data_IF_720799560979
#
_entry.id   IF_720799560979
#
_cell.length_a   1.000
_cell.length_b   1.000
_cell.length_c   1.000
_cell.angle_alpha   90.00
_cell.angle_beta   90.00
_cell.angle_gamma   90.00
#
_symmetry.space_group_name_H-M   'P 1'
#
loop_
_entity.id
_entity.type
_entity.pdbx_description
1 polymer ?
#
# COMPACT_ATOMS: atom_id res chain seq x y z
N UNK A 1 20.88 38.95 8.10
CA UNK A 1 20.95 39.38 9.45
C UNK A 1 20.63 38.06 10.33
N UNK A 2 21.15 37.84 11.31
CA UNK A 2 21.88 37.04 12.28
C UNK A 2 20.40 36.64 12.99
N UNK A 3 19.96 35.17 12.80
CA UNK A 3 18.82 34.97 13.81
C UNK A 3 18.56 34.85 14.92
N UNK A 4 17.67 35.95 15.75
CA UNK A 4 17.82 35.81 17.15
C UNK A 4 17.11 35.14 18.02
N UNK A 5 17.18 33.70 17.42
CA UNK A 5 16.21 32.95 18.08
C UNK A 5 16.78 31.46 17.56
N UNK A 6 16.72 30.28 18.38
CA UNK A 6 17.42 29.13 18.04
C UNK A 6 15.95 28.14 17.71
N UNK A 7 16.07 27.28 16.62
CA UNK A 7 14.94 26.28 16.17
C UNK A 7 14.11 25.27 17.20
N UNK A 8 14.99 25.52 18.47
CA UNK A 8 14.36 24.66 19.81
C UNK A 8 12.98 25.66 20.43
N UNK A 9 13.65 27.12 20.48
CA UNK A 9 12.51 28.55 21.19
C UNK A 9 11.46 28.25 20.12
N UNK A 10 11.63 27.82 18.89
CA UNK A 10 9.78 27.78 18.09
C UNK A 10 9.20 25.75 18.56
N UNK A 11 9.88 25.22 19.26
CA UNK A 11 9.38 24.26 19.86
C UNK A 11 9.11 24.32 21.39
N UNK A 12 9.46 25.59 22.08
CA UNK A 12 8.91 25.35 23.59
C UNK A 12 10.42 24.83 24.22
N UNK A 13 11.71 25.25 24.01
CA UNK A 13 13.01 24.69 24.71
C UNK A 13 12.82 22.89 24.08
N UNK A 14 11.82 22.48 23.44
CA UNK A 14 12.05 20.91 23.05
C UNK A 14 13.21 20.56 22.34
N UNK A 15 14.15 19.66 22.32
CA UNK A 15 15.20 19.49 21.20
C UNK A 15 14.14 18.93 19.63
N UNK A 16 14.65 19.66 18.39
CA UNK A 16 14.49 19.36 17.38
C UNK A 16 15.05 18.87 16.06
N UNK A 17 14.78 17.84 15.65
CA UNK A 17 15.35 17.21 14.71
C UNK A 17 15.60 17.46 13.54
N UNK A 18 16.85 17.84 12.83
CA UNK A 18 16.86 18.54 11.40
C UNK A 18 16.76 17.52 10.24
N UNK A 19 15.40 16.82 10.20
CA UNK A 19 15.10 16.28 9.11
C UNK A 19 15.22 16.67 7.34
N UNK A 20 14.69 17.99 7.37
CA UNK A 20 14.89 18.67 6.01
C UNK A 20 16.19 18.67 5.32
N UNK A 21 17.47 18.67 6.66
CA UNK A 21 18.69 18.53 6.09
C UNK A 21 19.01 17.12 4.96
N UNK A 22 18.31 16.40 5.25
CA UNK A 22 19.31 15.17 3.95
C UNK A 22 17.60 15.31 3.70
N UNK A 23 17.08 16.53 3.02
CA UNK A 23 15.54 15.97 1.95
C UNK A 23 15.89 15.86 0.67
N UNK A 24 16.98 16.53 0.32
CA UNK A 24 18.00 15.69 -1.01
C UNK A 24 18.31 14.67 -1.62
N UNK A 25 18.96 14.36 -0.21
CA UNK A 25 19.48 12.73 0.02
C UNK A 25 18.42 11.93 -0.01
N UNK A 26 17.11 11.99 1.22
CA UNK A 26 16.50 11.40 0.46
C UNK A 26 15.62 11.29 -0.42
N UNK A 27 14.82 12.46 -0.72
CA UNK A 27 14.26 12.44 -2.59
C UNK A 27 15.08 11.81 -3.27
N UNK A 28 16.68 12.62 -3.46
CA UNK A 28 17.49 11.32 -4.56
C UNK A 28 17.29 9.60 -4.13
N UNK A 29 17.33 9.69 -3.04
CA UNK A 29 16.98 7.65 -2.83
C UNK A 29 15.94 7.88 -3.09
N UNK A 30 14.90 7.93 -2.68
CA UNK A 30 13.87 7.68 -3.05
C UNK A 30 13.42 8.02 -4.78
N UNK A 31 13.98 8.49 -5.24
CA UNK A 31 13.85 8.97 -6.93
C UNK A 31 14.09 7.78 -7.77
N UNK A 32 15.54 7.54 -7.12
CA UNK A 32 16.33 6.77 -7.77
C UNK A 32 15.27 5.26 -7.44
N UNK A 33 14.73 4.96 -6.55
CA UNK A 33 14.46 3.81 -6.61
C UNK A 33 12.78 3.67 -6.92
N UNK A 34 12.37 4.81 -6.97
CA UNK A 34 11.48 4.63 -8.16
C UNK A 34 11.42 4.60 -9.50
N UNK A 35 12.64 4.82 -10.09
CA UNK A 35 13.22 4.91 -11.60
C UNK A 35 13.61 3.32 -11.59
N UNK A 36 14.54 2.82 -10.42
CA UNK A 36 14.72 1.22 -10.27
C UNK A 36 13.79 0.30 -10.41
N UNK A 37 12.61 0.52 -9.36
CA UNK A 37 11.17 -0.36 -9.38
C UNK A 37 10.58 0.11 -11.10
N UNK A 38 10.24 1.09 -11.70
CA UNK A 38 9.66 1.10 -13.12
C UNK A 38 11.03 0.44 -14.10
N UNK A 39 11.85 0.15 -13.88
CA UNK A 39 12.83 -0.27 -14.96
C UNK A 39 12.20 -1.72 -14.61
N UNK A 40 12.40 -2.26 -13.28
CA UNK A 40 12.20 -3.79 -12.98
C UNK A 40 10.64 -3.67 -13.26
N UNK A 41 9.90 -3.08 -13.24
CA UNK A 41 8.43 -3.29 -13.70
C UNK A 41 8.34 -3.85 -15.51
N UNK A 42 9.27 -2.79 -16.12
CA UNK A 42 9.45 -2.96 -17.18
C UNK A 42 10.40 -4.06 -17.94
N UNK A 43 11.10 -4.45 -17.11
CA UNK A 43 11.75 -5.54 -17.77
C UNK A 43 11.49 -6.64 -17.61
N UNK A 44 11.08 -7.20 -16.15
CA UNK A 44 10.56 -8.25 -15.93
C UNK A 44 9.35 -8.29 -15.78
N UNK A 45 8.43 -7.83 -15.91
CA UNK A 45 6.58 -7.72 -16.12
C UNK A 45 6.29 -8.39 -14.57
N UNK A 46 5.08 -8.27 -14.25
CA UNK A 46 4.60 -8.93 -12.97
C UNK A 46 3.67 -10.31 -13.18
N UNK A 47 4.65 -11.08 -12.44
CA UNK A 47 3.76 -12.32 -12.60
C UNK A 47 2.51 -12.40 -11.74
N UNK A 48 1.74 -12.59 -13.04
CA UNK A 48 0.24 -12.39 -12.63
C UNK A 48 -0.71 -13.60 -12.06
N UNK A 49 -1.35 -13.12 -11.00
CA UNK A 49 -2.08 -14.54 -10.45
C UNK A 49 -2.63 -15.12 -10.89
N UNK A 50 -4.04 -16.15 -10.65
CA UNK A 50 -4.76 -16.78 -11.37
C UNK A 50 -6.16 -16.07 -11.49
N UNK A 51 -6.35 -15.31 -10.53
CA UNK A 51 -7.42 -13.97 -10.25
C UNK A 51 -7.38 -13.35 -11.71
N UNK A 52 -6.46 -12.87 -12.33
CA UNK A 52 -6.08 -12.29 -13.77
C UNK A 52 -5.66 -13.30 -14.91
N UNK A 53 -4.95 -13.98 -14.65
CA UNK A 53 -4.65 -14.70 -15.98
C UNK A 53 -5.68 -15.58 -16.01
N UNK A 54 -6.48 -16.22 -15.45
CA UNK A 54 -7.94 -17.12 -15.41
C UNK A 54 -6.89 -18.65 -14.59
N UNK A 55 -7.44 -19.47 -14.21
CA UNK A 55 -7.02 -20.98 -14.44
C UNK A 55 -8.34 -21.75 -13.94
N UNK A 56 -7.86 -23.13 -13.89
CA UNK A 56 -8.46 -23.80 -13.64
C UNK A 56 -9.14 -24.17 -11.94
N UNK A 57 -9.96 -24.08 -11.44
CA UNK A 57 -11.09 -24.78 -9.88
C UNK A 57 -11.54 -25.42 -9.71
N UNK A 58 -10.87 -26.56 -9.01
CA UNK A 58 -11.33 -28.12 -8.85
C UNK A 58 -11.91 -27.91 -7.36
N UNK A 59 -13.22 -27.74 -7.45
CA UNK A 59 -13.60 -28.36 -6.02
C UNK A 59 -13.99 -29.73 -5.84
N UNK A 60 -13.40 -30.12 -4.62
CA UNK A 60 -13.74 -31.71 -3.91
C UNK A 60 -14.04 -31.41 -2.75
N UNK A 61 -15.20 -32.91 -2.97
CA UNK A 61 -15.89 -33.12 -1.51
C UNK A 61 -14.84 -34.60 -1.04
N UNK A 62 -14.65 -34.27 0.26
CA UNK A 62 -13.75 -35.32 1.50
C UNK A 62 -14.80 -35.95 1.80
N UNK A 63 -14.50 -37.26 2.20
CA UNK A 63 -15.27 -37.83 3.54
C UNK A 63 -14.91 -37.12 4.91
N UNK A 64 -13.76 -36.87 5.17
CA UNK A 64 -12.93 -36.72 6.55
C UNK A 64 -11.85 -35.25 5.86
N UNK A 65 -12.74 -34.29 7.38
CA UNK A 65 -11.00 -32.99 7.09
C UNK A 65 -9.62 -33.58 6.84
N UNK A 66 -9.14 -32.75 6.11
CA UNK A 66 -7.82 -33.28 5.70
C UNK A 66 -6.77 -32.04 6.02
N UNK A 67 -5.95 -31.78 6.48
CA UNK A 67 -4.66 -31.21 7.08
C UNK A 67 -3.62 -30.50 5.24
N UNK A 68 -4.52 -29.40 5.57
CA UNK A 68 -4.21 -28.80 3.95
C UNK A 68 -3.07 -28.37 3.82
N UNK A 69 -2.02 -28.25 4.62
CA UNK A 69 -0.78 -28.32 4.32
C UNK A 69 0.22 -29.78 3.92
N UNK A 70 -0.03 -30.45 4.53
CA UNK A 70 0.03 -32.25 4.12
C UNK A 70 -0.32 -31.93 2.71
N UNK A 71 -1.72 -31.55 2.64
CA UNK A 71 -2.27 -31.92 1.18
C UNK A 71 -0.97 -31.08 -0.37
N UNK A 72 -0.86 -30.21 0.10
CA UNK A 72 -0.57 -28.93 -0.63
C UNK A 72 1.38 -29.35 -0.67
N UNK A 73 1.72 -30.28 -0.13
CA UNK A 73 2.98 -30.89 -0.09
C UNK A 73 2.75 -32.26 -1.17
N UNK A 74 1.70 -32.76 -0.79
CA UNK A 74 1.71 -34.14 -1.50
C UNK A 74 1.48 -33.78 -2.73
N UNK A 75 0.46 -32.46 -3.05
CA UNK A 75 0.59 -31.91 -4.67
C UNK A 75 1.78 -31.31 -5.47
N UNK A 76 2.26 -30.60 -4.32
CA UNK A 76 3.58 -30.02 -5.07
C UNK A 76 4.81 -31.12 -5.50
N UNK A 77 4.63 -31.78 -4.32
CA UNK A 77 5.88 -33.79 -4.70
C UNK A 77 5.26 -33.80 -5.86
N UNK A 78 3.80 -34.26 -6.64
CA UNK A 78 2.94 -34.78 -7.69
C UNK A 78 3.40 -33.84 -9.29
N UNK A 79 4.30 -32.49 -9.00
CA UNK A 79 4.59 -31.87 -9.81
C UNK A 79 3.68 -30.63 -10.28
N UNK A 80 2.66 -30.51 -9.66
CA UNK A 80 1.80 -29.20 -9.66
C UNK A 80 2.37 -28.09 -9.11
N UNK A 81 2.83 -26.94 -10.13
CA UNK A 81 3.56 -25.59 -9.38
C UNK A 81 2.67 -24.90 -8.90
N UNK A 82 2.99 -24.33 -7.55
CA UNK A 82 2.11 -23.69 -6.52
C UNK A 82 0.09 -23.82 -6.58
N UNK A 83 -0.01 -24.99 -5.90
CA UNK A 83 -1.51 -25.47 -5.89
C UNK A 83 -2.04 -24.76 -4.53
N UNK A 84 -2.76 -23.54 -5.12
CA UNK A 84 -2.80 -22.99 -4.30
C UNK A 84 -4.57 -23.62 -3.56
N UNK A 85 -4.06 -24.72 -2.20
CA UNK A 85 -5.34 -24.93 -1.49
C UNK A 85 -5.99 -23.79 -0.83
N UNK A 86 -7.74 -23.89 -0.35
CA UNK A 86 -8.10 -23.38 0.87
C UNK A 86 -9.42 -24.19 0.61
N UNK A 87 -10.46 -24.52 1.64
CA UNK A 87 -11.46 -24.92 2.35
C UNK A 87 -12.67 -24.03 1.86
N UNK A 88 -13.55 -24.79 1.15
CA UNK A 88 -14.92 -24.44 0.45
C UNK A 88 -16.20 -24.82 1.05
N UNK A 89 -16.81 -23.90 1.71
CA UNK A 89 -18.13 -23.87 2.70
C UNK A 89 -18.23 -24.74 3.57
N UNK A 90 -17.00 -26.21 3.97
CA UNK A 90 -17.15 -26.80 4.81
C UNK A 90 -15.29 -27.13 5.32
N UNK A 91 -15.27 -27.37 6.50
CA UNK A 91 -13.66 -28.19 5.86
C UNK A 91 -13.66 -29.79 6.06
N UNK A 92 -14.96 -29.86 5.12
CA UNK A 92 -14.59 -31.48 4.17
C UNK A 92 -14.28 -30.90 2.76
N UNK A 93 -14.78 -30.37 2.13
CA UNK A 93 -14.75 -29.41 0.96
C UNK A 93 -13.72 -28.33 0.79
N UNK A 94 -12.85 -29.01 -0.25
CA UNK A 94 -11.59 -28.36 -0.71
C UNK A 94 -11.63 -27.66 -2.19
N UNK A 95 -11.01 -26.35 -2.17
CA UNK A 95 -11.09 -26.04 -3.54
C UNK A 95 -9.39 -25.87 -4.06
N UNK A 96 -9.20 -26.63 -5.17
CA UNK A 96 -7.58 -26.49 -5.68
C UNK A 96 -7.79 -25.39 -6.57
N UNK A 97 -6.97 -24.21 -6.82
CA UNK A 97 -6.47 -23.62 -7.65
C UNK A 97 -5.47 -23.74 -8.48
N UNK A 98 -4.96 -23.77 -9.65
CA UNK A 98 -4.45 -23.60 -10.52
C UNK A 98 -3.88 -23.48 -12.22
N UNK A 99 -2.87 -23.26 -12.49
CA UNK A 99 -2.42 -21.94 -13.38
C UNK A 99 -3.93 -22.77 -15.01
N UNK A 100 -3.87 -22.03 -16.33
CA UNK A 100 -4.59 -22.41 -16.90
C UNK A 100 -3.63 -23.24 -18.09
N UNK A 101 -4.20 -24.55 -18.27
CA UNK A 101 -3.62 -25.60 -19.42
C UNK A 101 -4.16 -25.38 -20.40
N UNK A 102 -3.68 -24.92 -21.59
CA UNK A 102 -3.49 -24.74 -23.14
C UNK A 102 -4.20 -25.83 -24.09
N UNK A 103 -4.79 -27.00 -23.31
CA UNK A 103 -5.21 -28.44 -24.09
C UNK A 103 -6.60 -28.08 -23.81
N UNK A 104 -7.90 -28.67 -24.56
CA UNK A 104 -8.83 -28.52 -24.61
C UNK A 104 -9.84 -29.44 -23.88
N UNK A 105 -8.67 -30.68 -23.51
CA UNK A 105 -9.28 -31.50 -23.08
C UNK A 105 -8.33 -31.40 -21.46
N UNK A 106 -7.00 -30.69 -21.07
CA UNK A 106 -5.94 -30.90 -20.24
C UNK A 106 -6.36 -30.26 -18.63
N UNK A 107 -7.94 -29.44 -18.87
CA UNK A 107 -8.67 -28.84 -17.50
C UNK A 107 -9.15 -30.63 -16.76
N UNK A 108 -9.94 -31.16 -17.37
CA UNK A 108 -10.54 -32.51 -17.26
C UNK A 108 -9.53 -33.97 -16.66
N UNK A 109 -8.41 -33.87 -17.48
CA UNK A 109 -7.46 -34.29 -17.29
C UNK A 109 -6.36 -34.05 -15.89
N UNK A 110 -6.50 -33.27 -15.72
CA UNK A 110 -5.99 -32.26 -14.71
C UNK A 110 -6.40 -32.69 -13.28
N UNK A 111 -8.66 -32.21 -13.55
CA UNK A 111 -9.24 -32.95 -12.34
C UNK A 111 -8.83 -34.22 -12.14
N UNK A 112 -8.61 -35.21 -13.20
CA UNK A 112 -8.67 -36.37 -12.28
C UNK A 112 -7.07 -37.21 -12.15
N UNK A 113 -6.14 -36.37 -12.85
CA UNK A 113 -4.81 -36.32 -11.74
C UNK A 113 -4.62 -36.01 -10.57
N UNK A 114 -5.39 -34.91 -9.90
CA UNK A 114 -5.49 -34.21 -8.72
C UNK A 114 -5.99 -34.89 -7.91
N UNK A 115 -7.22 -35.43 -8.37
CA UNK A 115 -8.07 -36.26 -7.63
C UNK A 115 -7.72 -37.99 -7.11
N UNK A 116 -6.71 -38.55 -8.13
CA UNK A 116 -5.86 -39.82 -8.23
C UNK A 116 -4.97 -39.27 -6.70
N UNK A 117 -3.87 -38.40 -7.42
CA UNK A 117 -3.13 -37.77 -6.06
C UNK A 117 -3.65 -37.64 -4.74
N UNK A 118 -4.84 -37.15 -4.30
CA UNK A 118 -5.52 -36.73 -3.48
C UNK A 118 -5.98 -37.95 -2.43
N UNK A 119 -6.82 -39.13 -4.05
CA UNK A 119 -7.49 -40.45 -3.36
C UNK A 119 -5.96 -41.73 -3.13
N UNK A 120 -4.86 -41.40 -3.38
CA UNK A 120 -3.43 -42.29 -3.22
C UNK A 120 -3.09 -41.79 -1.93
N UNK A 121 -3.11 -40.31 -1.45
CA UNK A 121 -2.78 -39.65 -0.66
C UNK A 121 -3.20 -40.12 1.04
N UNK A 122 -4.45 -39.59 0.84
CA UNK A 122 -5.24 -39.71 1.81
C UNK A 122 -5.89 -40.97 2.06
N UNK A 123 -5.93 -41.86 1.26
CA UNK A 123 -6.54 -43.37 1.09
C UNK A 123 -8.09 -43.27 1.55
N UNK A 124 -8.51 -41.98 0.63
CA UNK A 124 -10.39 -41.79 0.90
C UNK A 124 -11.03 -41.35 -0.24
N UNK A 125 -12.60 -41.64 -0.82
CA UNK A 125 -12.65 -41.37 -1.82
C UNK A 125 -12.70 -39.73 -1.88
N UNK A 126 -12.12 -39.35 -2.44
CA UNK A 126 -12.42 -37.76 -2.82
C UNK A 126 -13.34 -37.89 -3.89
N UNK A 127 -14.27 -36.84 -4.02
CA UNK A 127 -15.06 -37.30 -5.38
C UNK A 127 -14.82 -35.19 -6.02
N UNK A 128 -15.16 -35.27 -7.42
CA UNK A 128 -15.37 -33.84 -7.77
C UNK A 128 -16.46 -33.32 -7.81
N UNK A 129 -16.84 -32.45 -7.18
CA UNK A 129 -18.12 -31.79 -7.56
C UNK A 129 -18.36 -30.86 -8.27
N UNK A 130 -17.07 -30.13 -8.36
CA UNK A 130 -16.91 -28.93 -9.73
C UNK A 130 -15.81 -28.90 -10.00
N UNK A 131 -15.70 -28.76 -11.78
CA UNK A 131 -14.56 -27.98 -12.08
C UNK A 131 -14.81 -26.99 -13.12
N UNK A 132 -14.30 -25.79 -12.95
CA UNK A 132 -14.31 -24.54 -13.13
C UNK A 132 -13.13 -24.30 -14.04
N UNK A 133 -13.22 -23.91 -15.04
CA UNK A 133 -12.42 -23.25 -16.06
C UNK A 133 -12.48 -21.11 -16.07
N UNK A 134 -11.82 -21.16 -15.49
CA UNK A 134 -11.77 -19.44 -15.60
C UNK A 134 -11.07 -18.86 -16.56
N UNK A 135 -11.71 -18.22 -18.03
CA UNK A 135 -10.46 -17.83 -18.96
C UNK A 135 -10.21 -16.45 -18.81
N UNK A 136 -9.06 -16.21 -19.34
CA UNK A 136 -7.79 -15.36 -19.05
C UNK A 136 -9.17 -13.77 -19.54
N UNK A 137 -10.31 -14.02 -20.26
CA UNK A 137 -11.32 -12.44 -20.60
C UNK A 137 -11.35 -11.97 -19.62
N UNK A 138 -11.66 -12.94 -18.62
CA UNK A 138 -12.61 -12.53 -17.03
C UNK A 138 -11.86 -12.30 -16.18
N UNK A 139 -10.16 -12.18 -16.64
CA UNK A 139 -8.85 -11.98 -15.38
C UNK A 139 -8.57 -10.73 -15.75
N UNK A 140 -8.75 -10.60 -17.22
CA UNK A 140 -8.08 -9.26 -18.06
C UNK A 140 -9.06 -8.08 -17.03
N UNK A 141 -10.51 -8.50 -17.41
CA UNK A 141 -11.71 -7.50 -16.72
C UNK A 141 -11.78 -7.15 -15.04
N UNK A 142 -10.83 -7.89 -14.32
CA UNK A 142 -10.23 -7.93 -13.13
C UNK A 142 -9.19 -7.40 -12.50
N UNK A 143 -8.40 -7.56 -13.49
CA UNK A 143 -7.04 -6.65 -13.56
C UNK A 143 -7.12 -5.40 -13.74
N UNK A 144 -8.34 -4.97 -14.86
CA UNK A 144 -8.69 -3.72 -15.22
C UNK A 144 -9.39 -2.55 -14.30
N UNK A 145 -10.43 -3.86 -13.85
CA UNK A 145 -11.09 -3.12 -12.70
C UNK A 145 -9.95 -2.69 -11.00
N UNK A 146 -9.43 -3.56 -10.78
CA UNK A 146 -8.07 -3.39 -9.27
C UNK A 146 -7.47 -2.59 -9.98
N UNK A 147 -7.02 -2.01 -11.51
CA UNK A 147 -5.51 -1.17 -11.45
C UNK A 147 -6.51 0.66 -11.91
N UNK A 148 -8.11 0.47 -12.02
CA UNK A 148 -9.04 1.31 -11.96
C UNK A 148 -9.12 1.87 -10.55
N UNK A 149 -9.65 0.77 -9.89
CA UNK A 149 -9.63 1.13 -8.16
C UNK A 149 -8.98 1.53 -7.47
N UNK A 150 -7.58 1.35 -8.05
CA UNK A 150 -5.88 2.16 -6.87
C UNK A 150 -6.30 3.74 -7.81
N UNK A 151 -6.54 3.63 -8.98
CA UNK A 151 -6.54 5.16 -9.53
C UNK A 151 -7.57 6.28 -9.32
N UNK A 152 -8.47 5.27 -8.88
CA UNK A 152 -9.24 6.21 -7.99
C UNK A 152 -9.68 6.29 -7.26
N UNK A 153 -8.98 5.61 -6.35
CA UNK A 153 -8.75 5.98 -5.16
C UNK A 153 -7.99 6.99 -4.50
N UNK A 154 -6.73 7.03 -5.49
CA UNK A 154 -5.73 8.19 -5.45
C UNK A 154 -5.92 9.53 -5.85
N UNK A 155 -7.11 9.74 -7.13
CA UNK A 155 -7.96 10.94 -7.47
C UNK A 155 -8.27 11.25 -6.16
N UNK A 156 -9.61 10.01 -5.73
CA UNK A 156 -10.31 10.82 -4.75
C UNK A 156 -9.96 11.21 -3.45
N UNK A 157 -8.48 10.83 -3.08
CA UNK A 157 -7.52 11.22 -2.06
C UNK A 157 -6.97 12.54 -2.17
N UNK A 158 -6.59 12.57 -3.33
CA UNK A 158 -6.13 14.09 -4.10
C UNK A 158 -7.32 15.14 -3.65
N UNK A 159 -8.77 15.31 -4.44
CA UNK A 159 -9.85 15.71 -4.08
C UNK A 159 -9.78 15.86 -2.35
N UNK A 160 -10.17 14.91 -1.66
CA UNK A 160 -10.18 15.56 -0.55
C UNK A 160 -9.00 16.13 0.23
N UNK A 161 -7.90 15.74 -0.16
CA UNK A 161 -6.70 16.14 0.47
C UNK A 161 -6.80 17.60 -0.07
N UNK A 162 -6.87 17.99 -1.46
CA UNK A 162 -7.01 19.25 -1.58
C UNK A 162 -8.03 20.26 -1.68
N UNK A 163 -9.36 19.61 -0.97
CA UNK A 163 -9.99 20.88 -0.22
C UNK A 163 -9.89 20.61 1.05
N UNK A 164 -9.47 19.92 1.86
CA UNK A 164 -9.56 19.56 3.02
C UNK A 164 -8.31 20.62 3.74
N UNK A 165 -7.17 20.54 2.87
CA UNK A 165 -5.32 20.94 3.02
C UNK A 165 -5.14 22.27 1.61
N UNK A 166 -3.87 22.89 1.78
CA UNK A 166 -3.39 23.42 0.61
C UNK A 166 -3.12 22.46 -0.34
N UNK A 167 -3.16 23.07 -1.41
CA UNK A 167 -2.99 21.77 -2.59
C UNK A 167 -1.51 21.35 -2.89
N UNK A 168 -0.22 22.11 -2.22
CA UNK A 168 0.52 21.71 -2.88
C UNK A 168 0.81 20.74 -1.42
N UNK A 169 0.60 20.57 -0.43
CA UNK A 169 0.80 19.66 0.19
C UNK A 169 -0.50 18.54 -0.09
N UNK A 170 -0.92 18.86 -0.75
CA UNK A 170 -2.21 17.77 -1.41
C UNK A 170 -1.28 17.24 -2.31
N UNK A 171 -0.86 17.87 -3.44
CA UNK A 171 0.13 17.35 -4.46
C UNK A 171 1.17 16.47 -3.49
N UNK A 172 1.78 16.93 -2.49
CA UNK A 172 2.73 16.24 -1.69
C UNK A 172 2.53 15.01 -1.36
N UNK A 173 1.23 15.32 -0.80
CA UNK A 173 0.92 13.49 -0.01
C UNK A 173 0.53 12.82 -1.12
N UNK A 174 -0.08 12.81 -2.80
CA UNK A 174 -0.57 12.27 -3.55
C UNK A 174 0.59 11.56 -4.33
N UNK A 175 1.78 12.65 -4.49
CA UNK A 175 2.69 11.64 -4.93
C UNK A 175 3.25 10.81 -3.89
N UNK A 176 3.56 11.14 -3.11
CA UNK A 176 4.17 10.19 -2.22
C UNK A 176 3.46 8.96 -2.07
N UNK A 177 2.17 9.01 -2.16
CA UNK A 177 1.43 7.77 -1.67
C UNK A 177 1.45 6.82 -3.11
N UNK A 178 1.59 7.98 -4.50
CA UNK A 178 2.00 6.99 -5.97
C UNK A 178 3.49 6.19 -5.31
N UNK A 179 3.91 6.79 -5.49
CA UNK A 179 5.39 6.67 -4.94
C UNK A 179 5.69 5.35 -4.57
N UNK A 180 5.13 5.23 -3.20
CA UNK A 180 4.85 3.90 -2.00
C UNK A 180 4.61 2.69 -2.97
N UNK A 181 3.29 3.10 -3.71
CA UNK A 181 2.70 1.96 -4.51
C UNK A 181 3.39 1.63 -5.60
N UNK A 182 4.45 2.26 -6.31
CA UNK A 182 5.31 2.07 -7.67
C UNK A 182 6.77 1.60 -7.05
N UNK A 183 6.95 1.49 -5.38
CA UNK A 183 8.14 1.11 -4.96
C UNK A 183 7.47 -0.71 -4.52
N UNK A 184 6.37 -0.46 -3.80
CA UNK A 184 6.12 -1.46 -3.62
C UNK A 184 5.66 -2.92 -4.57
N UNK A 185 5.25 -2.11 -5.85
CA UNK A 185 4.75 -3.18 -6.77
C UNK A 185 6.35 -3.38 -7.64
N UNK A 186 7.59 -2.48 -7.52
CA UNK A 186 8.79 -2.73 -8.10
C UNK A 186 9.09 -4.01 -7.35
N UNK A 187 8.98 -3.98 -6.01
CA UNK A 187 9.82 -4.95 -5.39
C UNK A 187 9.38 -6.71 -5.27
N UNK A 188 7.71 -6.57 -5.89
CA UNK A 188 6.87 -7.31 -5.79
C UNK A 188 7.03 -8.13 -7.22
N UNK A 189 7.11 -7.67 -8.26
CA UNK A 189 8.02 -7.38 -9.54
C UNK A 189 9.49 -8.13 -9.55
N UNK A 190 10.00 -7.59 -8.85
CA UNK A 190 11.91 -8.08 -8.60
C UNK A 190 11.63 -9.73 -7.81
N UNK A 191 10.78 -9.94 -7.01
CA UNK A 191 11.14 -11.26 -6.54
C UNK A 191 10.27 -11.97 -7.19
N UNK A 192 9.38 -11.65 -8.67
CA UNK A 192 8.02 -12.33 -8.73
C UNK A 192 7.14 -13.10 -7.91
N UNK A 193 6.50 -11.99 -7.08
CA UNK A 193 5.61 -12.57 -6.17
C UNK A 193 4.59 -12.92 -7.18
N UNK A 194 3.56 -13.15 -6.97
CA UNK A 194 1.85 -13.52 -7.24
C UNK A 194 0.91 -12.49 -7.16
N UNK A 195 0.58 -11.73 -8.52
CA UNK A 195 -0.54 -10.37 -8.21
C UNK A 195 -1.72 -10.97 -8.32
N UNK A 196 -2.14 -11.39 -7.12
CA UNK A 196 -3.89 -11.53 -7.35
C UNK A 196 -4.77 -10.46 -6.54
N UNK A 197 -5.62 -10.78 -6.22
CA UNK A 197 -6.68 -9.92 -6.00
C UNK A 197 -6.73 -9.35 -4.41
N UNK A 198 -5.71 -10.18 -3.58
CA UNK A 198 -5.30 -9.99 -2.01
C UNK A 198 -4.18 -9.05 -2.48
N UNK A 199 -3.56 -8.83 -3.18
CA UNK A 199 -2.47 -8.27 -3.45
C UNK A 199 -2.52 -6.63 -3.88
N UNK A 200 -3.64 -6.70 -4.58
CA UNK A 200 -4.67 -5.19 -4.52
C UNK A 200 -5.24 -4.72 -3.27
N UNK A 201 -5.75 -5.62 -2.97
CA UNK A 201 -6.38 -5.22 -1.28
C UNK A 201 -5.09 -4.98 -0.64
N UNK A 202 -4.57 -5.34 -0.90
CA UNK A 202 -2.93 -5.32 0.20
C UNK A 202 -2.58 -3.97 -0.09
N UNK A 203 -2.09 -3.56 -1.30
CA UNK A 203 -1.90 -2.27 -1.92
C UNK A 203 -2.67 -1.02 -1.76
N UNK A 204 -4.58 -1.41 -1.34
CA UNK A 204 -5.17 -0.43 -1.18
C UNK A 204 -4.98 -0.15 0.20
N UNK A 205 -5.01 -1.10 1.21
CA UNK A 205 -4.10 -0.91 2.19
C UNK A 205 -3.49 -0.27 3.12
N UNK A 206 -2.23 0.34 2.32
CA UNK A 206 -0.92 0.34 2.02
C UNK A 206 -1.09 1.62 2.27
N UNK A 207 -1.94 2.18 0.99
CA UNK A 207 -2.29 3.77 0.64
C UNK A 207 -3.39 4.35 1.77
N UNK A 208 -4.21 3.56 2.22
CA UNK A 208 -5.04 4.28 3.86
C UNK A 208 -3.75 4.36 4.86
N UNK A 209 -3.20 3.27 5.37
CA UNK A 209 -2.34 3.30 6.11
C UNK A 209 -0.97 4.74 5.74
N UNK A 210 -0.47 4.90 4.69
CA UNK A 210 0.28 6.07 4.69
C UNK A 210 -0.05 7.21 3.98
N UNK A 211 -1.57 7.36 3.81
CA UNK A 211 -2.21 8.35 4.22
C UNK A 211 -2.51 8.51 5.03
N UNK A 212 -2.56 7.92 6.37
CA UNK A 212 -2.96 8.53 7.80
C UNK A 212 -2.14 9.17 8.18
N UNK A 213 -0.93 8.26 7.82
CA UNK A 213 0.32 9.66 8.76
C UNK A 213 0.82 10.68 7.96
N UNK A 214 0.59 10.42 6.85
CA UNK A 214 0.71 12.30 5.46
C UNK A 214 -0.34 12.99 6.29
N UNK A 215 -1.88 12.78 6.48
CA UNK A 215 -2.81 13.74 7.02
C UNK A 215 -2.02 14.03 8.29
N UNK A 216 -1.37 13.47 9.54
CA UNK A 216 -1.26 14.13 10.82
C UNK A 216 0.06 14.56 10.45
N UNK A 217 0.87 14.55 10.35
CA UNK A 217 2.58 15.25 9.40
C UNK A 217 1.80 17.14 8.93
N UNK A 218 0.71 16.69 7.92
CA UNK A 218 0.45 17.62 6.93
C UNK A 218 -0.54 18.58 8.27
N UNK A 219 -1.32 18.23 8.62
CA UNK A 219 -1.83 19.17 9.44
C UNK A 219 -1.39 19.60 10.91
N UNK A 220 -0.08 19.08 11.14
CA UNK A 220 0.81 19.21 12.22
C UNK A 220 1.55 20.80 11.59
N UNK A 221 2.02 20.18 10.09
CA UNK A 221 2.64 21.74 9.89
C UNK A 221 1.87 22.84 9.21
N UNK A 222 0.53 22.58 9.30
CA UNK A 222 -0.56 23.28 8.83
C UNK A 222 -0.84 24.33 9.88
N UNK A 223 -1.01 23.10 11.19
CA UNK A 223 -1.10 23.99 12.55
C UNK A 223 0.16 25.20 12.93
N UNK A 224 1.46 24.48 13.06
CA UNK A 224 2.27 25.22 13.29
C UNK A 224 2.76 26.19 12.68
N UNK A 225 2.48 26.50 10.97
CA UNK A 225 2.13 27.86 10.24
C UNK A 225 1.37 28.56 11.18
N UNK A 226 0.21 28.28 11.64
CA UNK A 226 -0.34 29.52 12.15
C UNK A 226 -0.36 29.74 13.60
N UNK A 227 0.65 29.02 13.98
CA UNK A 227 0.85 29.61 15.68
C UNK A 227 1.97 29.70 15.78
N UNK A 228 3.35 29.33 15.07
CA UNK A 228 4.34 29.99 15.41
C UNK A 228 4.20 31.39 14.33
N UNK A 229 5.08 32.11 15.13
CA UNK A 229 4.93 33.75 14.49
C UNK A 229 6.35 33.65 13.68
N UNK A 230 7.29 33.05 13.97
CA UNK A 230 8.91 33.54 13.71
C UNK A 230 9.12 32.24 12.76
N UNK A 231 10.30 32.32 12.27
CA UNK A 231 10.26 30.92 11.53
C UNK A 231 10.62 30.59 10.01
N UNK A 232 11.96 30.48 9.29
CA UNK A 232 11.41 29.86 7.72
C UNK A 232 10.22 28.81 8.16
N UNK A 233 9.90 28.86 6.71
CA UNK A 233 9.10 27.30 6.36
C UNK A 233 9.77 25.99 6.67
N UNK A 234 11.19 25.60 6.26
CA UNK A 234 12.12 24.58 6.55
C UNK A 234 12.05 25.05 7.67
N UNK A 235 12.04 25.96 8.98
CA UNK A 235 12.11 25.20 10.49
C UNK A 235 10.72 24.59 10.73
N UNK A 236 9.98 25.48 10.50
CA UNK A 236 8.29 24.90 11.01
C UNK A 236 8.30 23.28 10.15
N UNK A 237 8.50 23.01 9.39
CA UNK A 237 8.61 21.58 8.81
C UNK A 237 9.01 20.98 9.88
N UNK A 238 10.20 21.43 10.62
CA UNK A 238 11.58 20.79 11.02
C UNK A 238 10.87 20.54 12.71
N UNK A 239 10.11 21.38 12.93
CA UNK A 239 9.53 21.65 14.18
C UNK A 239 8.30 20.52 14.18
N UNK A 240 7.54 20.74 12.71
CA UNK A 240 6.40 19.79 12.84
C UNK A 240 6.66 18.28 12.97
N UNK A 241 7.32 17.78 11.76
CA UNK A 241 8.12 16.70 11.83
C UNK A 241 8.72 16.08 13.07
N UNK A 242 9.37 16.99 14.49
CA UNK A 242 9.90 16.36 15.67
C UNK A 242 8.43 15.99 16.24
N UNK A 243 7.50 17.07 16.25
CA UNK A 243 6.18 16.57 17.01
C UNK A 243 5.54 15.64 16.96
N UNK A 244 5.34 15.27 15.54
CA UNK A 244 4.69 14.03 15.19
C UNK A 244 5.61 12.46 15.04
N UNK A 245 6.86 12.55 15.01
CA UNK A 245 7.63 11.43 14.79
C UNK A 245 7.26 10.33 15.98
N UNK A 246 6.89 10.68 17.30
CA UNK A 246 7.06 9.75 17.72
C UNK A 246 5.59 9.11 18.16
N UNK A 247 4.26 9.51 17.76
CA UNK A 247 3.46 9.24 17.05
C UNK A 247 3.21 8.27 15.52
N UNK A 248 4.34 8.69 14.78
CA UNK A 248 4.16 8.50 13.84
C UNK A 248 4.83 6.75 13.36
N UNK A 249 5.63 6.59 14.64
CA UNK A 249 6.82 5.47 15.18
C UNK A 249 5.68 4.60 15.98
N UNK A 250 5.17 4.78 16.88
CA UNK A 250 5.07 4.02 17.71
C UNK A 250 3.55 3.13 16.60
N UNK A 251 2.64 3.93 15.96
CA UNK A 251 1.64 3.31 15.16
C UNK A 251 2.08 3.00 13.76
N UNK A 252 3.64 3.20 13.59
CA UNK A 252 3.92 2.00 12.54
C UNK A 252 4.36 0.64 13.63
N UNK A 253 5.09 0.79 14.09
CA UNK A 253 5.82 -0.26 14.74
C UNK A 253 4.93 -1.37 15.01
N UNK A 254 3.81 -0.27 16.04
CA UNK A 254 1.98 -1.44 16.35
C UNK A 254 1.88 -2.32 14.99
N UNK A 255 1.87 -1.47 13.92
CA UNK A 255 0.97 -2.32 12.53
C UNK A 255 1.93 -3.17 11.83
N UNK A 256 3.57 -2.86 12.12
CA UNK A 256 4.40 -4.03 11.64
C UNK A 256 4.73 -5.15 12.70
N UNK A 257 4.64 -4.89 13.92
CA UNK A 257 4.53 -5.93 14.32
C UNK A 257 3.67 -7.18 14.12
N UNK A 258 2.04 -6.45 14.21
CA UNK A 258 0.80 -7.31 13.64
C UNK A 258 0.98 -8.04 11.99
N UNK A 259 1.54 -7.23 11.37
CA UNK A 259 1.70 -7.99 9.96
C UNK A 259 3.02 -8.78 9.94
N UNK A 260 3.65 -8.35 10.85
CA UNK A 260 5.20 -9.64 11.20
C UNK A 260 4.77 -10.95 11.60
N UNK A 261 3.38 -10.81 12.28
CA UNK A 261 3.22 -12.26 12.96
C UNK A 261 2.45 -12.60 12.14
N UNK A 262 1.23 -11.71 10.99
CA UNK A 262 0.84 -12.15 9.79
C UNK A 262 1.70 -13.12 8.92
N UNK A 263 2.86 -12.30 8.77
CA UNK A 263 4.05 -12.99 7.67
C UNK A 263 4.98 -14.38 8.03
N UNK A 264 4.79 -14.55 9.68
CA UNK A 264 5.06 -15.65 10.58
C UNK A 264 4.41 -16.97 10.16
N UNK A 265 3.25 -16.39 10.54
CA UNK A 265 1.90 -17.35 10.85
C UNK A 265 0.84 -17.37 10.54
N UNK A 266 0.46 -16.47 8.70
CA UNK A 266 -0.67 -16.57 7.98
C UNK A 266 -0.45 -17.97 7.39
N UNK A 267 0.51 -18.43 6.73
CA UNK A 267 0.69 -19.27 5.76
C UNK A 267 0.68 -18.33 4.44
N UNK A 268 1.07 -19.51 3.52
CA UNK A 268 1.30 -18.91 1.81
C UNK A 268 0.35 -18.13 1.12
N UNK A 269 -1.00 -18.83 1.75
CA UNK A 269 -1.78 -17.98 1.05
C UNK A 269 -2.08 -16.33 1.81
N UNK A 270 -1.49 -16.21 2.60
CA UNK A 270 -1.40 -14.56 3.40
C UNK A 270 0.26 -14.46 3.42
N UNK A 271 1.17 -15.14 2.98
CA UNK A 271 2.19 -14.44 2.10
C UNK A 271 2.81 -12.98 1.74
N UNK A 272 1.84 -13.42 0.26
CA UNK A 272 2.09 -12.51 -0.46
C UNK A 272 1.24 -11.01 0.12
N UNK A 273 0.23 -11.44 0.65
CA UNK A 273 -0.67 -10.04 1.28
C UNK A 273 0.24 -9.46 2.26
N UNK A 274 1.23 -10.24 3.14
CA UNK A 274 1.40 -9.75 4.68
C UNK A 274 2.86 -9.11 4.11
N UNK A 275 3.74 -9.81 3.10
CA UNK A 275 4.94 -9.29 3.19
C UNK A 275 4.55 -7.63 2.15
N UNK A 276 3.60 -7.42 1.33
CA UNK A 276 3.11 -6.58 0.03
C UNK A 276 2.54 -5.33 1.60
N UNK A 277 1.97 -5.81 2.20
CA UNK A 277 1.68 -4.76 3.96
C UNK A 277 3.00 -4.30 4.53
N UNK A 278 3.80 -5.35 4.46
CA UNK A 278 4.94 -5.00 5.50
C UNK A 278 5.58 -3.87 4.88
N UNK A 279 6.40 -4.41 3.18
CA UNK A 279 7.26 -3.81 2.66
C UNK A 279 6.16 -2.34 2.15
N UNK A 280 5.28 -2.06 2.35
CA UNK A 280 4.42 -0.48 1.84
C UNK A 280 3.85 0.30 3.64
N UNK A 281 4.20 -0.50 4.82
CA UNK A 281 3.81 -0.28 5.71
C UNK A 281 5.35 0.84 6.07
N UNK A 282 6.82 0.38 5.70
CA UNK A 282 8.00 0.58 5.83
C UNK A 282 8.25 1.62 5.37
N UNK A 283 8.22 1.89 3.84
CA UNK A 283 8.50 2.79 2.75
C UNK A 283 6.98 4.05 3.04
N UNK A 284 6.07 3.74 3.19
CA UNK A 284 4.65 4.22 3.92
C UNK A 284 5.30 5.75 4.94
N UNK A 285 6.22 4.78 6.16
CA UNK A 285 6.48 5.90 7.30
C UNK A 285 7.84 6.45 6.88
N UNK A 286 8.20 6.12 6.35
CA UNK A 286 9.51 6.94 5.80
C UNK A 286 9.12 8.36 4.41
N UNK A 287 8.54 7.65 3.73
CA UNK A 287 7.75 8.47 2.86
C UNK A 287 7.01 9.91 3.22
N UNK A 288 5.92 9.76 4.39
CA UNK A 288 5.62 10.63 4.66
C UNK A 288 5.95 11.91 5.49
N UNK A 289 7.33 11.18 6.07
CA UNK A 289 7.66 12.41 6.65
C UNK A 289 9.07 13.09 5.66
N UNK A 290 9.46 12.36 4.89
CA UNK A 290 10.98 12.68 4.09
C UNK A 290 10.16 13.29 2.81
N UNK A 291 9.30 12.19 1.59
CA UNK A 291 9.02 12.59 0.25
C UNK A 291 7.77 13.71 0.44
N UNK A 292 6.73 13.51 0.99
CA UNK A 292 5.49 14.25 0.89
C UNK A 292 5.81 15.77 1.81
N UNK A 293 6.93 15.87 2.97
CA UNK A 293 6.87 17.17 3.32
C UNK A 293 8.00 17.69 2.33
N UNK A 294 9.14 16.68 2.11
CA UNK A 294 9.80 17.95 0.88
C UNK A 294 9.32 18.73 -0.31
N UNK A 295 8.85 17.75 -1.18
CA UNK A 295 7.77 17.98 -1.60
C UNK A 295 6.90 19.10 -1.55
N UNK A 296 6.42 19.11 -0.54
CA UNK A 296 5.85 20.47 -0.18
C UNK A 296 6.34 21.96 -0.29
N UNK A 297 7.77 21.46 0.55
CA UNK A 297 8.35 22.44 0.91
C UNK A 297 8.71 22.86 -0.95
N UNK A 298 9.65 22.06 -1.24
CA UNK A 298 10.11 22.45 -2.68
C UNK A 298 9.29 23.21 -3.70
N UNK A 299 7.57 22.61 -3.62
CA UNK A 299 6.85 23.38 -4.24
C UNK A 299 6.21 25.14 -3.95
N UNK A 300 7.22 25.47 -2.59
CA UNK A 300 7.45 26.82 -2.67
C UNK A 300 6.29 27.19 -1.10
N UNK A 301 5.95 26.32 -0.53
CA UNK A 301 5.14 26.36 0.68
C UNK A 301 5.72 27.47 1.26
N UNK A 302 5.10 28.98 1.74
CA UNK A 302 4.64 29.97 2.54
C UNK A 302 3.79 29.99 3.41
N UNK A 303 4.12 30.66 4.26
CA UNK A 303 2.95 30.99 5.81
C UNK A 303 1.90 31.77 5.27
N UNK A 304 1.82 32.43 4.27
CA UNK A 304 1.35 33.32 3.50
C UNK A 304 0.31 32.55 3.19
N UNK A 305 -0.28 31.41 2.21
CA UNK A 305 -0.94 30.47 1.91
C UNK A 305 -1.83 29.74 3.00
N UNK A 306 -1.13 29.77 4.16
CA UNK A 306 -2.12 29.16 5.54
C UNK A 306 -2.58 30.10 6.49
N UNK A 307 -2.24 31.23 5.82
CA UNK A 307 -3.16 32.34 6.50
C UNK A 307 -4.38 32.79 5.26
N UNK A 308 -5.49 32.88 6.16
CA UNK A 308 -6.97 33.43 5.32
C UNK A 308 -6.45 34.71 5.10
N UNK A 309 -6.79 35.10 3.77
CA UNK A 309 -6.47 36.62 3.35
C UNK A 309 -7.42 37.21 4.12
N UNK A 310 -7.09 38.52 5.14
CA UNK A 310 -8.37 38.94 5.55
C UNK A 310 -9.11 39.93 4.21
N UNK A 311 -10.25 39.09 4.06
CA UNK A 311 -10.75 39.92 3.18
C UNK A 311 -11.51 41.38 3.58
N UNK A 312 -10.24 42.08 3.38
CA UNK A 312 -10.67 43.66 4.18
C UNK A 312 -12.08 44.13 3.36
N UNK A 313 -12.90 44.34 4.42
CA UNK A 313 -14.52 44.24 4.16
C UNK A 313 -14.40 45.97 3.41
N UNK A 314 -14.65 45.68 2.19
CA UNK A 314 -14.95 47.37 1.55
C UNK A 314 -15.74 48.36 2.15
N UNK A 315 -14.52 48.94 3.28
CA UNK A 315 -15.02 50.37 4.37
C UNK A 315 -14.73 50.30 5.02
N UNK A 316 -14.26 49.00 5.82
CA UNK A 316 -13.10 48.87 7.09
C UNK A 316 -12.10 50.27 7.81
N UNK A 317 -12.16 50.74 6.84
CA UNK A 317 -11.63 52.69 6.96
C UNK A 317 -12.37 53.64 6.87
N UNK A 318 -13.81 53.35 6.56
CA UNK A 318 -14.32 54.60 6.76
C UNK A 318 -15.27 54.69 8.20
N UNK A 319 -15.28 56.20 8.50
CA UNK A 319 -15.54 56.37 9.51
C UNK A 319 -16.94 56.43 9.88
N UNK A 320 -17.43 55.78 11.01
CA UNK A 320 -18.83 55.21 10.92
C UNK A 320 -20.13 56.44 10.61
N UNK A 321 -20.61 56.33 10.10
CA UNK A 321 -21.96 56.85 9.90
C UNK A 321 -22.75 57.02 10.60
N UNK A 322 -22.51 56.33 11.79
CA UNK A 322 -23.83 56.37 12.65
C UNK A 322 -23.29 57.43 13.60
N UNK A 323 -24.36 58.58 13.76
CA UNK A 323 -24.40 59.46 14.83
C UNK A 323 -23.96 59.57 16.14
#
# INVERSE_FOLDING_TARGET
MAQEYTVEQLNHGRKVWDFMRWDYWAFGISGFLLIVSIAIIGVRGFNWGLDFTGGTVIEISLEKPIDMDHMRESLQKAGFEEPLLQNFGSSRDIMVRMPPVHDANGSQELGSKVVKVINETTSQDATVKRIEFVGPSVGADLAQTGAMALLVALISILVYVGFRFEWRLAAGVVIALAHDVVITMGVLSLFHIEIDLTIVASLMSVIGYSLNDSIVVSDRIRENFRKIRRGTPYEIFNVSLTQTLHRTLITSGTTLMVILMLFLFGGPVLEGFSLTMLIGVSIGTASSIYVASALALKLGMKREHLLQQKVEKEGADQPSILP
#
